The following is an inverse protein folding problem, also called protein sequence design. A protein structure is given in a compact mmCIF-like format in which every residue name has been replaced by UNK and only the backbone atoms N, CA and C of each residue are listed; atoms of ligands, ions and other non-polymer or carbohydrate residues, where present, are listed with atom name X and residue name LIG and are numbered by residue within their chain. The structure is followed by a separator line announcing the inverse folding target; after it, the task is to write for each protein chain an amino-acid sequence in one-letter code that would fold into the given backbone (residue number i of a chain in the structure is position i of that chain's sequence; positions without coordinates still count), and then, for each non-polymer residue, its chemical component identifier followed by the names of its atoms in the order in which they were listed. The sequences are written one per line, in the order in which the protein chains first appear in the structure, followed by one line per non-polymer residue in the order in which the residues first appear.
data_IF_379904657058
#
_entry.id   IF_379904657058
#
_cell.length_a   1.000
_cell.length_b   1.000
_cell.length_c   1.000
_cell.angle_alpha   90.00
_cell.angle_beta   90.00
_cell.angle_gamma   90.00
#
_symmetry.space_group_name_H-M   'P 1'
#
loop_
_entity.id
_entity.type
_entity.pdbx_description
1 polymer ?
#
# COMPACT_ATOMS: atom_id res chain seq x y z
N UNK A 1 19.46 7.95 -11.32
CA UNK A 1 19.95 9.39 -11.44
C UNK A 1 21.37 9.00 -10.27
N UNK A 2 22.51 9.15 -11.07
CA UNK A 2 23.66 8.85 -10.90
C UNK A 2 24.30 10.43 -10.91
N UNK A 3 25.16 10.75 -9.31
CA UNK A 3 25.64 12.41 -9.09
C UNK A 3 25.90 13.09 -10.10
N UNK A 4 27.34 12.42 -11.29
CA UNK A 4 27.51 12.55 -12.52
C UNK A 4 26.58 12.73 -13.39
N UNK A 5 24.93 12.72 -13.33
CA UNK A 5 24.04 13.18 -14.25
C UNK A 5 23.83 14.37 -14.12
N UNK A 6 23.88 15.07 -12.59
CA UNK A 6 22.96 16.27 -12.38
C UNK A 6 24.82 17.40 -12.01
N UNK A 7 23.84 18.48 -12.50
CA UNK A 7 24.95 19.53 -12.33
C UNK A 7 26.14 19.65 -10.86
N UNK A 8 27.20 20.03 -11.51
CA UNK A 8 28.48 19.72 -10.48
C UNK A 8 28.04 21.04 -9.64
N UNK A 9 28.41 21.59 -8.14
CA UNK A 9 27.75 22.15 -7.30
C UNK A 9 28.48 23.75 -7.24
N UNK A 10 29.44 23.89 -8.49
CA UNK A 10 30.03 25.05 -8.71
C UNK A 10 29.12 26.13 -10.10
N UNK A 11 28.06 25.10 -10.55
CA UNK A 11 27.39 25.22 -11.57
C UNK A 11 26.01 25.47 -11.02
N UNK A 12 25.76 24.97 -9.74
CA UNK A 12 24.34 25.43 -9.03
C UNK A 12 24.05 26.31 -8.92
N UNK A 13 22.86 26.95 -9.30
CA UNK A 13 22.46 28.50 -9.18
C UNK A 13 21.23 28.82 -7.98
N UNK A 14 21.89 29.40 -7.07
CA UNK A 14 21.08 29.35 -5.54
C UNK A 14 20.07 30.07 -5.41
N UNK A 15 19.53 30.83 -6.62
CA UNK A 15 18.34 31.19 -7.07
C UNK A 15 16.91 29.71 -7.32
N UNK A 16 17.75 28.56 -7.83
CA UNK A 16 17.23 27.28 -7.94
C UNK A 16 17.17 26.06 -6.75
N UNK A 17 15.68 25.68 -6.89
CA UNK A 17 15.49 24.54 -5.73
C UNK A 17 15.73 23.65 -6.14
N UNK A 18 16.34 22.44 -5.74
CA UNK A 18 16.40 21.02 -6.45
C UNK A 18 15.90 20.37 -5.24
N UNK A 19 14.98 19.66 -5.74
CA UNK A 19 13.85 18.90 -5.05
C UNK A 19 14.27 17.26 -5.00
N UNK A 20 14.61 16.70 -4.07
CA UNK A 20 14.60 15.05 -4.32
C UNK A 20 13.06 14.48 -4.64
N UNK A 21 12.46 14.00 -5.64
CA UNK A 21 11.88 13.22 -6.00
C UNK A 21 11.78 11.81 -5.64
N UNK A 22 11.24 11.41 -4.91
CA UNK A 22 10.92 9.79 -5.28
C UNK A 22 9.70 9.32 -4.17
N UNK A 23 8.74 8.30 -4.49
CA UNK A 23 7.80 7.73 -4.22
C UNK A 23 7.91 6.66 -4.08
N UNK A 24 9.10 5.74 -4.40
CA UNK A 24 9.40 4.55 -3.45
C UNK A 24 10.32 4.74 -2.14
N UNK A 25 10.06 3.28 -1.66
CA UNK A 25 10.60 3.00 -0.45
C UNK A 25 12.20 3.05 -0.40
N UNK A 26 13.00 3.83 0.85
CA UNK A 26 14.23 3.76 0.48
C UNK A 26 15.32 2.07 0.58
N UNK A 27 14.91 0.99 0.39
CA UNK A 27 14.89 -0.03 0.13
C UNK A 27 14.99 -0.45 -0.49
N UNK A 28 13.41 -0.17 -1.38
CA UNK A 28 13.53 -0.03 -3.15
C UNK A 28 13.97 0.74 -3.73
N UNK A 29 14.41 1.97 -3.52
CA UNK A 29 14.86 2.57 -4.18
C UNK A 29 16.53 2.09 -4.48
N UNK A 30 16.96 1.53 -3.31
CA UNK A 30 18.31 1.28 -2.98
C UNK A 30 18.57 0.05 -3.84
N UNK A 31 17.49 -0.94 -3.57
CA UNK A 31 17.81 -2.10 -4.32
C UNK A 31 17.68 -2.37 -5.98
N UNK A 32 16.79 -0.96 -6.46
CA UNK A 32 16.65 -0.65 -7.61
C UNK A 32 17.79 -0.01 -8.10
N UNK A 33 18.49 0.60 -7.54
CA UNK A 33 19.63 1.78 -8.30
C UNK A 33 20.76 1.97 -8.12
N UNK A 34 20.59 0.64 -7.44
CA UNK A 34 22.20 0.21 -7.09
C UNK A 34 23.27 0.90 -6.11
N UNK A 35 22.25 2.32 -5.27
CA UNK A 35 22.81 3.42 -5.02
C UNK A 35 22.68 3.49 -3.44
N UNK A 36 23.76 3.81 -2.59
CA UNK A 36 23.42 4.54 -1.25
C UNK A 36 23.14 6.05 -1.71
N UNK A 37 22.13 6.73 -0.84
CA UNK A 37 21.93 7.82 -0.89
C UNK A 37 22.90 8.88 -0.62
N UNK A 38 23.95 7.80 0.13
CA UNK A 38 24.91 9.53 0.93
C UNK A 38 25.95 9.82 -0.46
N UNK A 39 25.99 9.59 -1.26
CA UNK A 39 26.99 9.97 -2.92
C UNK A 39 26.15 11.05 -3.06
N UNK A 40 25.38 11.43 -2.93
CA UNK A 40 25.37 13.04 -2.62
C UNK A 40 25.38 13.91 -1.39
N UNK A 41 26.21 14.92 -1.93
CA UNK A 41 27.01 15.29 -0.98
C UNK A 41 26.08 16.41 -0.13
N UNK A 42 26.22 16.35 1.07
CA UNK A 42 25.17 16.89 2.48
C UNK A 42 24.71 18.45 1.91
N UNK A 43 23.37 18.48 2.11
CA UNK A 43 22.83 19.62 0.87
C UNK A 43 22.70 19.94 -0.39
N UNK A 44 22.65 18.57 -1.33
CA UNK A 44 22.80 18.66 -2.52
C UNK A 44 21.31 19.16 -2.92
N UNK A 45 20.35 18.87 -2.24
CA UNK A 45 18.50 18.62 -2.57
C UNK A 45 18.33 19.69 -1.32
N UNK A 46 17.71 21.12 -1.67
CA UNK A 46 16.59 21.98 -0.94
C UNK A 46 15.57 21.54 0.10
N UNK A 47 14.86 20.37 -0.84
CA UNK A 47 13.96 19.48 0.12
C UNK A 47 13.38 18.25 -0.75
N UNK A 48 12.67 17.55 -0.12
CA UNK A 48 12.24 16.39 -0.35
C UNK A 48 10.64 16.22 -0.50
N UNK A 49 10.43 15.54 -1.82
CA UNK A 49 9.08 15.40 -2.27
C UNK A 49 8.52 14.09 -2.69
N UNK A 50 7.74 13.65 -1.60
CA UNK A 50 8.10 11.80 -1.17
C UNK A 50 6.33 11.71 -0.51
N UNK A 51 6.38 10.67 -0.18
CA UNK A 51 4.63 9.76 0.72
C UNK A 51 5.34 10.44 2.04
N UNK A 52 6.10 10.72 2.68
CA UNK A 52 6.77 10.87 3.95
C UNK A 52 5.82 12.04 4.49
N UNK A 53 4.80 12.44 5.60
CA UNK A 53 4.21 13.21 6.14
C UNK A 53 5.16 14.38 6.42
N UNK A 54 6.47 14.31 6.75
CA UNK A 54 7.84 15.35 6.98
C UNK A 54 8.36 15.70 5.76
N UNK A 55 8.33 15.32 4.56
CA UNK A 55 8.78 15.77 3.74
C UNK A 55 8.48 17.47 3.45
N UNK A 56 9.34 17.93 2.61
CA UNK A 56 9.12 19.36 2.42
C UNK A 56 7.52 19.67 1.48
N UNK A 57 7.70 18.81 0.50
CA UNK A 57 6.70 18.78 -0.38
C UNK A 57 5.77 17.10 -0.01
N UNK A 58 4.85 17.39 0.71
CA UNK A 58 4.02 15.96 0.58
C UNK A 58 3.44 15.62 -0.07
N UNK A 59 3.40 14.21 -0.94
CA UNK A 59 2.82 13.74 -1.98
C UNK A 59 2.68 12.41 -2.01
N UNK A 60 0.94 12.35 -1.12
CA UNK A 60 0.23 11.09 -0.99
C UNK A 60 0.37 10.04 -2.26
N UNK A 61 0.01 9.19 -2.04
CA UNK A 61 -0.29 8.02 -3.40
C UNK A 61 -1.76 7.96 -3.60
N UNK A 62 -2.32 8.90 -2.79
CA UNK A 62 -3.72 8.58 -3.35
C UNK A 62 -4.34 9.96 -2.16
N UNK A 63 -5.28 10.80 -2.44
CA UNK A 63 -6.23 11.59 -1.68
C UNK A 63 -7.22 10.64 -1.17
N UNK A 64 -8.45 11.37 0.18
CA UNK A 64 -9.14 10.51 0.68
C UNK A 64 -10.60 10.95 -0.31
N UNK A 65 -10.55 12.00 -0.94
CA UNK A 65 -11.50 12.02 -2.00
C UNK A 65 -11.75 11.58 -2.98
N UNK A 66 -10.17 11.22 -3.54
CA UNK A 66 -10.76 10.24 -4.82
C UNK A 66 -11.11 9.00 -4.66
N UNK A 67 -10.49 8.61 -3.62
CA UNK A 67 -11.22 7.01 -3.35
C UNK A 67 -12.60 6.94 -2.92
N UNK A 68 -13.00 8.12 -1.84
CA UNK A 68 -14.62 8.20 -2.00
C UNK A 68 -15.55 8.20 -3.14
N UNK A 69 -15.11 9.80 -4.11
CA UNK A 69 -15.30 9.44 -5.23
C UNK A 69 -15.71 8.01 -6.22
N UNK A 70 -14.26 7.47 -6.02
CA UNK A 70 -14.19 6.53 -7.04
C UNK A 70 -14.46 4.77 -6.64
N UNK A 71 -14.69 5.12 -4.74
CA UNK A 71 -15.54 3.60 -4.72
C UNK A 71 -17.56 4.19 -5.01
N UNK A 72 -17.84 5.19 -4.97
CA UNK A 72 -19.46 5.68 -5.47
C UNK A 72 -19.26 5.40 -7.09
N UNK A 73 -18.29 6.07 -7.95
CA UNK A 73 -18.00 5.16 -9.27
C UNK A 73 -17.72 3.68 -9.69
N UNK A 74 -17.53 2.68 -8.86
CA UNK A 74 -17.22 1.47 -9.41
C UNK A 74 -18.56 0.90 -8.94
N UNK A 75 -19.63 0.99 -7.50
CA UNK A 75 -20.41 -0.30 -7.13
C UNK A 75 -19.88 -0.81 -6.85
N UNK A 76 -20.43 -1.31 -5.80
CA UNK A 76 -20.20 -2.45 -4.92
C UNK A 76 -20.45 -3.66 -5.79
N UNK A 77 -19.36 -4.61 -5.99
CA UNK A 77 -19.47 -5.83 -6.42
C UNK A 77 -19.76 -6.73 -5.47
N UNK A 78 -20.44 -7.69 -6.20
CA UNK A 78 -20.66 -9.03 -5.58
C UNK A 78 -19.68 -10.00 -4.86
N UNK A 79 -19.75 -10.27 -3.43
CA UNK A 79 -18.86 -11.00 -2.96
C UNK A 79 -18.41 -12.38 -3.48
N UNK A 80 -18.03 -12.80 -4.28
CA UNK A 80 -17.83 -14.45 -4.80
C UNK A 80 -16.23 -15.31 -4.01
N UNK A 81 -15.23 -14.23 -3.89
CA UNK A 81 -14.15 -14.68 -3.07
C UNK A 81 -13.84 -14.28 -2.15
N UNK A 82 -12.97 -15.00 -1.17
CA UNK A 82 -12.33 -14.35 0.29
C UNK A 82 -11.59 -13.35 0.29
N UNK A 83 -9.82 -14.10 -0.56
CA UNK A 83 -8.69 -12.91 -0.29
C UNK A 83 -8.04 -13.34 -1.52
N UNK A 84 -7.71 -12.16 -2.11
CA UNK A 84 -6.42 -11.67 -3.19
C UNK A 84 -5.14 -11.11 -3.05
N UNK A 85 -4.07 -11.68 -3.34
CA UNK A 85 -2.95 -11.01 -3.10
C UNK A 85 -2.21 -10.71 -5.09
N UNK A 86 -1.89 -9.87 -5.27
CA UNK A 86 -1.15 -9.57 -6.56
C UNK A 86 0.47 -8.99 -6.48
N UNK A 87 1.08 -9.87 -6.32
CA UNK A 87 2.74 -9.54 -5.84
C UNK A 87 3.19 -10.10 -7.51
N UNK A 88 4.72 -8.82 -7.59
CA UNK A 88 5.52 -9.08 -8.78
C UNK A 88 7.10 -9.15 -8.15
N UNK A 89 7.03 -8.43 -7.21
CA UNK A 89 8.25 -8.15 -6.14
C UNK A 89 8.78 -9.16 -5.30
N UNK A 90 9.32 -10.12 -4.85
CA UNK A 90 9.31 -10.80 -4.17
C UNK A 90 10.50 -11.01 -3.27
N UNK A 91 11.68 -10.78 -4.22
CA UNK A 91 13.06 -11.29 -3.90
C UNK A 91 13.83 -9.66 -3.89
N UNK A 92 13.45 -8.65 -4.09
CA UNK A 92 14.31 -7.80 -4.40
C UNK A 92 15.10 -7.07 -3.09
N UNK A 93 14.60 -7.01 -2.11
CA UNK A 93 15.06 -6.30 -1.09
C UNK A 93 14.78 -7.13 0.45
N UNK A 94 15.39 -6.87 1.27
CA UNK A 94 14.92 -7.90 2.81
C UNK A 94 13.61 -7.15 3.18
N UNK A 95 13.23 -6.33 2.97
CA UNK A 95 12.06 -6.28 2.67
C UNK A 95 10.72 -6.84 2.10
N UNK A 96 11.12 -7.29 0.97
CA UNK A 96 10.29 -7.79 0.12
C UNK A 96 10.22 -9.62 0.55
N UNK A 97 11.70 -10.20 0.78
CA UNK A 97 11.43 -11.35 1.49
C UNK A 97 10.69 -11.51 2.91
N UNK A 98 11.12 -10.40 3.80
CA UNK A 98 10.32 -10.56 4.94
C UNK A 98 8.95 -10.57 4.86
N UNK A 99 8.37 -10.02 3.43
CA UNK A 99 6.50 -9.64 3.62
C UNK A 99 6.45 -11.42 2.60
N UNK A 100 7.08 -11.92 1.62
CA UNK A 100 7.05 -12.89 1.36
C UNK A 100 7.17 -14.14 2.38
N UNK A 101 7.80 -14.24 3.25
CA UNK A 101 8.11 -15.09 4.71
C UNK A 101 6.43 -14.89 5.57
N UNK A 102 6.34 -13.65 5.76
CA UNK A 102 5.20 -13.62 6.74
C UNK A 102 3.91 -14.04 6.09
N UNK A 103 3.77 -13.96 4.60
CA UNK A 103 2.75 -14.48 3.71
C UNK A 103 2.48 -16.54 4.13
N UNK A 104 3.97 -17.08 4.17
CA UNK A 104 4.40 -18.46 3.91
C UNK A 104 3.68 -18.83 5.67
N UNK A 105 3.76 -18.13 6.54
CA UNK A 105 3.49 -18.50 7.68
C UNK A 105 2.21 -18.10 7.77
N UNK A 106 0.89 -17.55 7.11
CA UNK A 106 -0.39 -17.73 6.70
C UNK A 106 -0.52 -18.70 6.41
N UNK A 107 -0.31 -19.07 5.52
CA UNK A 107 -0.64 -20.26 4.44
C UNK A 107 -0.50 -21.28 5.21
N UNK A 108 1.13 -21.57 5.74
CA UNK A 108 1.34 -22.84 6.98
C UNK A 108 -0.01 -22.41 7.84
N UNK A 109 -1.00 -21.55 8.15
CA UNK A 109 -1.66 -21.51 9.35
C UNK A 109 -3.28 -21.75 8.71
N UNK A 110 -3.16 -22.12 7.09
CA UNK A 110 -4.67 -22.48 6.60
C UNK A 110 -5.14 -21.30 5.93
N UNK A 111 -4.47 -20.03 6.03
CA UNK A 111 -4.85 -19.26 4.89
C UNK A 111 -4.69 -19.66 3.51
N UNK A 112 -6.01 -19.84 2.78
CA UNK A 112 -6.40 -19.48 1.70
C UNK A 112 -6.81 -18.17 0.38
N UNK A 113 -5.34 -18.17 -0.48
CA UNK A 113 -5.55 -16.79 -0.79
C UNK A 113 -5.41 -17.08 -2.42
N UNK A 114 -6.15 -16.51 -2.99
CA UNK A 114 -5.87 -16.37 -4.92
C UNK A 114 -4.71 -15.40 -4.92
N UNK A 115 -3.95 -15.98 -5.58
CA UNK A 115 -2.24 -15.22 -5.68
C UNK A 115 -2.17 -14.63 -7.19
N UNK A 116 -1.53 -13.94 -7.60
CA UNK A 116 -1.16 -13.36 -8.99
C UNK A 116 0.09 -12.43 -9.02
N UNK A 117 0.16 -12.38 -10.44
CA UNK A 117 1.70 -11.85 -10.47
C UNK A 117 3.01 -13.01 -10.68
N UNK A 118 4.13 -11.97 -11.24
CA UNK A 118 5.22 -12.81 -11.32
C UNK A 118 5.98 -14.14 -10.28
N UNK A 119 5.50 -13.36 -8.92
CA UNK A 119 5.72 -13.92 -7.78
C UNK A 119 5.47 -15.63 -7.77
N UNK A 120 4.45 -15.65 -8.86
CA UNK A 120 3.43 -17.09 -8.15
C UNK A 120 3.38 -18.04 -9.85
N UNK A 121 4.14 -17.53 -10.87
CA UNK A 121 4.59 -18.05 -11.81
C UNK A 121 3.49 -17.64 -13.06
N UNK A 122 2.91 -16.47 -12.88
CA UNK A 122 1.80 -16.04 -13.48
C UNK A 122 1.92 -14.36 -13.85
N UNK A 123 0.81 -13.59 -14.53
CA UNK A 123 0.49 -12.55 -14.93
C UNK A 123 -0.59 -12.12 -13.77
N UNK A 124 -0.32 -10.32 -13.58
CA UNK A 124 -1.76 -10.02 -13.56
C UNK A 124 -2.82 -10.46 -14.63
N UNK A 125 -3.94 -10.51 -13.94
CA UNK A 125 -5.24 -10.88 -15.13
C UNK A 125 -5.72 -10.22 -15.85
N UNK A 126 -5.91 -8.88 -14.99
CA UNK A 126 -6.31 -7.33 -15.35
C UNK A 126 -4.90 -5.98 -15.07
N UNK A 127 -4.73 -5.56 -16.34
CA UNK A 127 -3.82 -4.16 -16.14
C UNK A 127 -4.36 -3.07 -14.99
N UNK A 128 -3.16 -2.81 -14.34
CA UNK A 128 -3.17 -2.37 -13.01
C UNK A 128 -4.14 -0.93 -13.33
N UNK A 129 -4.62 -0.42 -12.82
CA UNK A 129 -5.43 1.09 -13.09
C UNK A 129 -6.30 0.85 -13.85
N UNK A 130 -6.45 -0.22 -14.73
CA UNK A 130 -7.70 -0.33 -15.28
C UNK A 130 -8.78 -0.21 -14.44
N UNK A 131 -10.72 0.08 -15.10
CA UNK A 131 -11.78 -0.33 -14.19
C UNK A 131 -12.10 -1.50 -14.14
N UNK A 132 -11.49 -2.37 -15.17
CA UNK A 132 -11.77 -3.73 -15.10
C UNK A 132 -11.30 -4.79 -13.76
N UNK A 133 -10.03 -4.01 -13.70
CA UNK A 133 -8.76 -4.33 -12.42
C UNK A 133 -9.88 -4.33 -11.25
N UNK A 134 -10.62 -3.23 -10.95
CA UNK A 134 -10.72 -2.83 -9.33
C UNK A 134 -12.27 -3.74 -9.54
N UNK A 135 -12.94 -3.52 -10.88
CA UNK A 135 -14.03 -4.64 -10.51
C UNK A 135 -13.94 -5.62 -9.99
N UNK A 136 -12.77 -6.58 -10.58
CA UNK A 136 -11.98 -8.27 -10.63
C UNK A 136 -12.24 -7.97 -8.87
N UNK A 137 -11.04 -7.44 -8.44
CA UNK A 137 -10.73 -7.07 -7.02
C UNK A 137 -12.17 -6.92 -6.36
N UNK A 138 -12.73 -5.63 -6.28
CA UNK A 138 -13.93 -6.12 -5.49
C UNK A 138 -14.56 -7.31 -6.10
N UNK A 139 -14.79 -8.51 -6.29
CA UNK A 139 -15.09 -9.41 -5.69
C UNK A 139 -14.67 -10.44 -4.89
N UNK A 140 -13.97 -10.10 -4.16
CA UNK A 140 -13.01 -10.47 -3.15
C UNK A 140 -13.23 -9.50 -2.04
N UNK A 141 -13.72 -10.33 -0.92
CA UNK A 141 -14.05 -9.99 0.57
C UNK A 141 -12.43 -8.94 1.34
N UNK A 142 -11.44 -9.90 1.07
CA UNK A 142 -10.22 -9.11 1.22
C UNK A 142 -8.93 -8.66 0.47
N UNK A 143 -8.61 -8.00 -0.04
CA UNK A 143 -6.91 -8.03 -0.18
C UNK A 143 -5.80 -7.79 0.29
N UNK A 144 -4.56 -8.47 0.07
CA UNK A 144 -3.68 -8.65 0.79
C UNK A 144 -2.80 -7.76 0.30
N UNK A 145 -3.26 -6.04 1.10
CA UNK A 145 -1.96 -4.63 0.59
C UNK A 145 -1.04 -4.78 1.72
N UNK A 146 -0.28 -6.19 1.45
CA UNK A 146 1.28 -6.05 2.07
C UNK A 146 2.36 -5.30 0.77
N UNK A 147 2.77 -4.43 2.08
CA UNK A 147 3.65 -3.36 1.17
C UNK A 147 5.08 -3.73 1.12
N UNK A 148 5.73 -3.86 0.04
CA UNK A 148 7.34 -4.30 -0.20
C UNK A 148 8.32 -4.07 0.84
N UNK A 149 8.06 -2.83 1.90
CA UNK A 149 9.11 -2.86 2.20
C UNK A 149 8.56 -2.27 4.34
N UNK A 150 9.48 -3.12 5.25
CA UNK A 150 9.60 -3.58 6.32
C UNK A 150 9.33 -2.32 7.13
N UNK A 151 8.60 -1.85 7.85
CA UNK A 151 9.07 -0.68 9.06
C UNK A 151 9.23 0.51 8.25
N UNK A 152 8.67 0.48 6.81
CA UNK A 152 8.89 1.94 6.18
C UNK A 152 7.82 3.27 6.83
N UNK A 153 8.30 3.90 8.03
CA UNK A 153 7.20 5.13 7.81
C UNK A 153 6.28 5.81 6.78
N UNK A 154 4.91 5.93 7.01
CA UNK A 154 4.06 6.72 5.92
C UNK A 154 4.29 5.53 4.38
N UNK A 155 4.86 4.67 3.92
CA UNK A 155 4.90 3.92 2.83
C UNK A 155 3.70 3.23 2.78
N UNK A 156 2.72 4.23 2.39
CA UNK A 156 1.36 3.32 1.84
C UNK A 156 1.07 3.61 0.70
N UNK A 157 0.73 2.70 0.06
CA UNK A 157 0.91 2.44 -1.60
C UNK A 157 -0.84 2.65 -1.94
N UNK A 158 -0.92 1.88 -3.67
CA UNK A 158 -1.74 1.28 -4.58
C UNK A 158 -2.06 0.83 -3.98
N UNK A 159 -1.15 -0.24 -3.18
CA UNK A 159 -1.75 -1.63 -2.79
C UNK A 159 -3.01 -1.02 -1.43
N UNK A 160 -2.84 -0.44 -0.94
CA UNK A 160 -3.96 -0.33 0.32
C UNK A 160 -5.01 0.73 -0.21
N UNK A 161 -4.74 1.71 -0.94
CA UNK A 161 -5.38 2.94 -1.78
C UNK A 161 -6.58 2.06 -2.62
N UNK A 162 -5.92 2.03 -3.65
CA UNK A 162 -6.61 1.82 -5.34
C UNK A 162 -7.32 -0.29 -4.87
N UNK A 163 -6.16 -1.02 -4.94
CA UNK A 163 -6.50 -2.38 -4.89
C UNK A 163 -7.01 -2.90 -3.50
N UNK A 164 -6.70 -1.89 -2.46
CA UNK A 164 -8.19 -2.34 -1.60
C UNK A 164 -9.03 -1.39 -1.17
N UNK A 165 -8.96 -0.49 -0.90
CA UNK A 165 -10.34 0.46 -0.43
C UNK A 165 -11.08 1.13 -1.65
N UNK A 166 -10.33 1.61 -2.93
CA UNK A 166 -10.75 1.77 -4.17
C UNK A 166 -11.85 0.22 -5.02
N UNK A 167 -11.60 -0.83 -4.35
CA UNK A 167 -11.74 -2.07 -4.93
C UNK A 167 -13.38 -2.83 -4.04
N UNK A 168 -13.14 -1.66 -3.03
CA UNK A 168 -14.45 -1.49 -2.15
C UNK A 168 -14.03 -3.40 -1.21
N UNK A 169 -12.77 -3.81 -0.77
CA UNK A 169 -12.02 -4.65 -0.19
C UNK A 169 -11.65 -4.35 1.22
N UNK A 170 -11.82 -5.10 2.25
CA UNK A 170 -11.56 -4.62 3.39
C UNK A 170 -9.63 -5.01 3.21
N UNK A 171 -8.76 -3.99 3.04
CA UNK A 171 -7.24 -4.06 2.92
C UNK A 171 -6.53 -4.98 4.46
N UNK A 172 -6.24 -5.99 4.04
CA UNK A 172 -5.44 -6.29 5.47
C UNK A 172 -3.91 -6.26 4.88
N UNK A 173 -3.00 -5.35 5.82
CA UNK A 173 -2.29 -4.01 5.36
C UNK A 173 -0.57 -5.04 6.51
N UNK A 174 0.48 -5.47 5.89
CA UNK A 174 1.76 -5.32 6.40
C UNK A 174 2.50 -4.64 5.78
N UNK A 175 3.53 -3.91 6.69
CA UNK A 175 4.55 -2.96 6.27
C UNK A 175 5.20 -1.80 6.94
N UNK A 176 4.36 -0.56 6.85
CA UNK A 176 4.85 0.43 7.82
C UNK A 176 4.01 -0.33 9.05
N UNK A 177 3.95 0.32 10.31
CA UNK A 177 3.35 0.65 11.85
C UNK A 177 1.84 0.83 11.68
N UNK A 178 0.98 -0.09 12.38
CA UNK A 178 -0.18 0.19 12.61
C UNK A 178 -0.80 1.89 12.67
N UNK A 179 0.72 2.45 13.51
CA UNK A 179 -0.01 4.09 13.64
C UNK A 179 -0.02 4.81 12.16
N UNK A 180 1.10 4.37 11.46
CA UNK A 180 1.42 5.44 10.19
C UNK A 180 -0.36 5.10 9.72
N UNK A 181 -0.27 3.97 9.14
CA UNK A 181 -2.23 3.50 8.43
C UNK A 181 -3.03 4.53 9.33
N UNK A 182 -2.71 4.46 10.64
CA UNK A 182 -4.21 4.89 11.48
C UNK A 182 -4.23 6.71 11.22
N UNK A 183 -3.08 7.02 10.93
CA UNK A 183 -2.90 8.83 10.30
C UNK A 183 -3.84 8.91 9.37
N UNK A 184 -3.95 8.28 8.13
CA UNK A 184 -4.17 8.51 6.82
C UNK A 184 -5.29 7.63 6.30
N UNK A 185 -6.05 6.22 7.13
CA UNK A 185 -7.21 5.40 6.19
C UNK A 185 -8.16 6.11 7.31
N UNK A 186 -8.99 5.70 6.63
CA UNK A 186 -10.57 5.82 7.15
C UNK A 186 -10.49 5.43 8.64
N UNK A 187 -11.66 5.61 9.55
CA UNK A 187 -11.70 4.75 10.84
C UNK A 187 -12.03 3.12 10.79
N UNK A 188 -11.83 2.25 11.33
CA UNK A 188 -11.88 0.95 11.03
C UNK A 188 -12.05 0.33 9.79
N UNK A 189 -11.44 1.11 8.49
CA UNK A 189 -11.40 0.37 7.24
C UNK A 189 -10.12 -0.81 6.91
N UNK A 190 -9.27 -1.30 7.46
CA UNK A 190 -8.21 -2.07 7.87
C UNK A 190 -7.86 -3.25 8.72
N UNK A 191 -7.89 -3.78 8.34
CA UNK A 191 -6.74 -4.97 9.29
C UNK A 191 -5.43 -5.07 8.65
N UNK A 192 -5.03 -4.65 10.21
CA UNK A 192 -3.31 -4.76 10.42
C UNK A 192 -2.81 -6.19 11.60
N UNK A 193 -1.78 -6.43 10.61
CA UNK A 193 -1.46 -7.73 11.10
C UNK A 193 -1.03 -7.81 12.29
N UNK A 194 -0.24 -6.55 13.21
CA UNK A 194 0.62 -6.40 14.19
C UNK A 194 -1.05 -6.05 15.78
N UNK A 195 -1.71 -5.84 15.19
CA UNK A 195 -3.26 -6.46 16.31
C UNK A 195 -3.67 -7.43 16.37
N UNK A 196 -2.86 -8.94 15.84
CA UNK A 196 -3.06 -10.02 16.25
C UNK A 196 -1.73 -10.84 16.90
N UNK A 197 -1.88 -12.03 17.94
CA UNK A 197 -1.07 -12.13 19.07
C UNK A 197 -0.02 -12.92 18.13
N UNK A 198 -0.65 -13.19 16.58
CA UNK A 198 0.05 -14.17 16.05
C UNK A 198 -0.30 -14.24 14.80
N UNK A 199 0.06 -14.94 13.48
CA UNK A 199 -0.54 -14.95 12.06
C UNK A 199 -1.83 -15.98 12.50
N UNK A 200 -1.71 -17.50 13.30
CA UNK A 200 -2.87 -17.91 13.71
C UNK A 200 -3.83 -17.61 13.94
N UNK A 201 -3.71 -16.62 14.39
CA UNK A 201 -4.87 -15.60 14.95
C UNK A 201 -5.75 -14.96 14.25
N UNK A 202 -5.08 -13.96 13.32
CA UNK A 202 -5.07 -13.23 12.30
C UNK A 202 -6.05 -14.54 11.16
N UNK A 203 -5.47 -15.44 10.48
CA UNK A 203 -6.15 -16.63 10.06
C UNK A 203 -7.51 -16.77 10.79
N UNK A 204 -7.46 -17.03 11.73
CA UNK A 204 -8.64 -16.97 12.30
C UNK A 204 -9.81 -15.80 12.20
N UNK A 205 -9.05 -14.87 12.37
CA UNK A 205 -10.20 -13.45 12.59
C UNK A 205 -10.50 -13.17 10.77
N UNK A 206 -9.87 -13.46 10.08
CA UNK A 206 -9.84 -13.41 8.72
C UNK A 206 -11.40 -14.63 8.09
N UNK A 207 -11.15 -15.66 8.74
CA UNK A 207 -12.54 -16.85 8.79
C UNK A 207 -13.45 -16.26 9.83
N UNK A 208 -13.64 -15.81 10.12
CA UNK A 208 -14.78 -15.35 11.25
C UNK A 208 -15.54 -13.88 10.68
N UNK A 209 -14.90 -12.95 10.16
CA UNK A 209 -15.40 -12.13 8.90
C UNK A 209 -15.88 -12.51 7.75
N UNK A 210 -15.66 -13.65 7.04
CA UNK A 210 -16.16 -14.52 5.70
C UNK A 210 -17.35 -15.16 6.37
N UNK A 211 -17.42 -15.54 7.50
CA UNK A 211 -18.55 -16.32 7.87
C UNK A 211 -20.07 -15.28 8.70
N UNK A 212 -18.98 -14.26 8.94
CA UNK A 212 -20.33 -13.04 9.69
C UNK A 212 -20.66 -11.85 8.85
N UNK A 213 -21.17 -11.89 7.80
CA UNK A 213 -20.96 -10.40 7.39
C UNK A 213 -22.00 -9.13 8.25
N UNK A 214 -22.57 -9.09 9.34
CA UNK A 214 -22.68 -8.05 10.26
C UNK A 214 -21.41 -7.58 10.28
N UNK A 215 -20.16 -8.42 10.68
CA UNK A 215 -19.27 -7.99 11.12
C UNK A 215 -17.84 -7.30 10.22
N UNK A 216 -18.10 -7.68 9.39
CA UNK A 216 -18.00 -7.48 8.30
C UNK A 216 -17.82 -6.48 7.46
N UNK A 217 -19.30 -6.10 7.39
CA UNK A 217 -20.15 -4.72 7.40
C UNK A 217 -19.43 -3.47 8.20
N UNK A 218 -19.09 -4.02 9.47
CA UNK A 218 -18.09 -2.89 9.95
C UNK A 218 -17.31 -2.16 9.31
N UNK A 219 -16.28 -2.87 8.22
CA UNK A 219 -15.04 -2.44 7.64
C UNK A 219 -15.58 -1.52 6.45
N UNK A 220 -17.01 -1.09 6.12
CA UNK A 220 -17.26 -0.33 5.01
C UNK A 220 -18.42 0.85 5.57
N UNK A 221 -18.28 0.66 6.90
CA UNK A 221 -19.47 1.76 7.61
C UNK A 221 -18.65 3.40 7.24
N UNK A 222 -17.27 3.07 6.68
CA UNK A 222 -16.45 4.50 6.79
C UNK A 222 -16.94 5.41 5.45
N UNK A 223 -17.38 4.29 4.71
CA UNK A 223 -17.86 4.89 3.09
C UNK A 223 -19.22 5.86 3.29
N UNK A 224 -20.40 5.62 4.46
CA UNK A 224 -21.41 6.36 4.47
C UNK A 224 -20.62 7.48 5.47
N UNK A 225 -20.31 7.73 5.83
CA UNK A 225 -19.87 8.73 7.02
C UNK A 225 -19.04 9.70 6.28
N UNK A 226 -17.79 9.52 5.21
CA UNK A 226 -17.68 10.56 4.15
C UNK A 226 -18.85 10.82 3.00
N UNK A 227 -19.81 10.89 2.99
CA UNK A 227 -20.68 11.21 1.85
C UNK A 227 -21.50 12.38 2.68
N UNK A 228 -21.73 12.04 4.14
CA UNK A 228 -22.34 12.85 4.87
C UNK A 228 -21.22 14.45 5.76
N UNK A 229 -19.78 14.04 5.51
CA UNK A 229 -18.97 15.40 6.00
C UNK A 229 -17.73 15.67 4.86
N UNK A 230 -18.49 16.43 4.06
CA UNK A 230 -17.60 16.75 2.53
C UNK A 230 -16.64 17.19 2.86
N UNK A 231 -15.80 17.75 4.05
CA UNK A 231 -14.71 18.33 4.46
C UNK A 231 -13.62 17.85 6.16
N UNK A 232 -12.21 17.66 5.96
CA UNK A 232 -11.33 17.87 6.93
C UNK A 232 -11.22 16.57 7.28
N UNK A 233 -9.89 15.91 6.42
CA UNK A 233 -8.55 15.10 7.01
C UNK A 233 -7.53 15.74 6.82
#
# INVERSE_FOLDING_TARGET
MHRNEMPPDNLRRKDVYYIWNNMESPLTTSATVNLELNHFEKNYFNGTMTYRRDSTVYQPYQSSELIISRVKKLGLQKKERKIAWMVSNCRSHFGATKRMSYFKKLQKHGLKVDTYGRCFGGRNPLGRGEISFFKFVGKYKFYLAFENSYHCRDYITEKFNQHGLYSGTVPVVWGPKRIDYAAIAPPNSFIHVDDFKSPKDLVKYLDFLDKNDTAYQEYHKWEEKLTIFGDFW
#
